data_IF_686863821364
#
_entry.id   IF_686863821364
#
_cell.length_a   1.000
_cell.length_b   1.000
_cell.length_c   1.000
_cell.angle_alpha   90.00
_cell.angle_beta   90.00
_cell.angle_gamma   90.00
#
_symmetry.space_group_name_H-M   'P 1'
#
loop_
_entity.id
_entity.type
_entity.pdbx_description
1 polymer ?
#
# COMPACT_ATOMS: atom_id res chain seq x y z
N UNK A 1 23.17 47.97 -14.07
CA UNK A 1 23.73 46.90 -14.66
C UNK A 1 24.37 45.80 -13.33
N UNK A 2 24.02 44.83 -13.80
CA UNK A 2 23.87 43.92 -12.89
C UNK A 2 25.49 43.19 -12.10
N UNK A 3 25.59 42.88 -10.92
CA UNK A 3 26.55 42.63 -10.29
C UNK A 3 27.24 41.28 -11.42
N UNK A 4 28.42 41.05 -12.06
CA UNK A 4 29.15 40.36 -12.33
C UNK A 4 29.97 39.13 -11.75
N UNK A 5 29.16 37.79 -11.38
CA UNK A 5 29.45 36.68 -10.63
C UNK A 5 30.85 36.06 -11.45
N UNK A 6 31.61 36.59 -11.42
CA UNK A 6 33.24 35.81 -12.48
C UNK A 6 34.07 35.34 -11.35
N UNK A 7 34.42 34.21 -10.89
CA UNK A 7 35.06 33.68 -10.05
C UNK A 7 36.59 33.48 -11.17
N UNK A 8 37.13 34.49 -11.21
CA UNK A 8 39.01 34.60 -11.74
C UNK A 8 39.35 33.43 -10.80
N UNK A 9 39.72 32.17 -11.36
CA UNK A 9 40.73 31.59 -10.54
C UNK A 9 41.50 30.39 -11.49
N UNK A 10 42.78 31.22 -12.07
CA UNK A 10 43.18 30.64 -12.94
C UNK A 10 44.20 29.28 -13.15
N UNK A 11 44.29 28.93 -12.05
CA UNK A 11 44.40 27.64 -11.96
C UNK A 11 43.72 26.23 -11.96
N UNK A 12 42.55 27.43 -11.71
CA UNK A 12 41.74 25.38 -11.78
C UNK A 12 41.02 25.34 -13.05
N UNK A 13 40.34 26.60 -13.28
CA UNK A 13 39.24 26.99 -14.55
C UNK A 13 40.38 27.43 -16.13
N UNK A 14 41.82 27.98 -16.04
CA UNK A 14 42.67 27.80 -16.91
C UNK A 14 42.54 29.60 -17.37
N UNK A 15 43.59 30.05 -17.86
CA UNK A 15 43.68 31.71 -18.46
C UNK A 15 42.63 31.93 -19.19
N UNK A 16 42.45 31.23 -20.23
CA UNK A 16 41.24 31.66 -20.61
C UNK A 16 39.94 30.98 -20.70
N UNK A 17 39.87 30.91 -19.72
CA UNK A 17 38.20 30.23 -19.01
C UNK A 17 36.94 31.51 -19.52
N UNK A 18 35.96 31.22 -20.13
CA UNK A 18 34.93 32.03 -20.43
C UNK A 18 33.45 31.14 -20.21
N UNK A 19 32.91 30.99 -18.89
CA UNK A 19 31.60 30.87 -18.93
C UNK A 19 30.85 31.12 -20.28
N UNK A 20 30.10 30.06 -20.72
CA UNK A 20 29.20 30.12 -21.92
C UNK A 20 27.80 30.92 -21.45
N UNK A 21 27.08 31.76 -22.15
CA UNK A 21 25.95 32.24 -21.66
C UNK A 21 25.01 30.42 -21.67
N UNK A 22 24.10 30.73 -20.32
CA UNK A 22 23.52 29.29 -20.16
C UNK A 22 23.85 28.45 -19.19
N UNK A 23 25.17 28.12 -18.58
CA UNK A 23 26.10 26.92 -18.30
C UNK A 23 26.32 27.47 -16.92
N UNK A 24 26.57 27.34 -15.78
CA UNK A 24 26.77 27.15 -14.71
C UNK A 24 28.06 26.10 -14.16
N UNK A 25 28.95 26.99 -13.44
CA UNK A 25 30.27 26.05 -13.40
C UNK A 25 30.68 26.40 -11.80
N UNK A 26 31.06 24.99 -11.27
CA UNK A 26 31.01 25.10 -9.77
C UNK A 26 32.51 24.75 -9.39
N UNK A 27 33.49 25.38 -8.91
CA UNK A 27 34.36 24.42 -8.47
C UNK A 27 34.35 23.69 -7.03
N UNK A 28 34.79 23.00 -6.61
CA UNK A 28 34.22 22.37 -5.26
C UNK A 28 35.83 21.80 -4.75
N UNK A 29 36.56 22.04 -3.48
CA UNK A 29 37.93 21.76 -2.74
C UNK A 29 37.11 20.99 -2.00
N UNK A 30 37.92 19.71 -1.95
CA UNK A 30 37.74 18.82 -0.88
C UNK A 30 39.32 18.84 -0.05
N UNK A 31 39.04 18.69 1.42
CA UNK A 31 40.12 18.42 2.43
C UNK A 31 40.94 17.38 2.12
N UNK A 32 42.10 17.37 1.80
CA UNK A 32 43.46 16.85 1.95
C UNK A 32 43.39 15.88 2.88
N UNK A 33 42.83 15.30 3.83
CA UNK A 33 42.76 14.79 4.99
C UNK A 33 42.17 13.21 4.45
N UNK A 34 41.57 13.33 3.19
CA UNK A 34 40.28 12.11 2.16
C UNK A 34 41.52 11.12 1.72
N UNK A 35 42.88 11.23 1.87
CA UNK A 35 43.71 10.09 1.04
C UNK A 35 44.25 9.69 1.99
N UNK A 36 43.60 8.19 2.74
CA UNK A 36 44.50 7.29 3.62
C UNK A 36 45.01 6.06 2.53
N UNK A 37 45.66 5.51 3.48
CA UNK A 37 47.09 4.25 2.23
C UNK A 37 45.65 3.08 1.63
N UNK A 38 46.31 2.55 0.57
CA UNK A 38 45.54 2.19 -0.39
C UNK A 38 44.82 0.65 0.22
N UNK A 39 45.51 -0.10 1.38
CA UNK A 39 45.40 -0.91 2.02
C UNK A 39 43.87 -0.73 3.07
N UNK A 40 43.75 -0.06 3.75
CA UNK A 40 42.32 1.05 4.73
C UNK A 40 41.27 0.74 3.70
N UNK A 41 41.28 1.02 2.47
CA UNK A 41 40.03 1.42 1.10
C UNK A 41 39.76 -0.33 0.82
N UNK A 42 39.86 -1.07 0.64
CA UNK A 42 39.26 -2.58 0.92
C UNK A 42 38.97 -3.07 2.23
N UNK A 43 39.10 -2.15 3.40
CA UNK A 43 38.58 -2.61 4.54
C UNK A 43 37.53 -1.97 4.83
N UNK A 44 37.57 -0.04 4.52
CA UNK A 44 36.78 0.79 3.84
C UNK A 44 35.84 0.35 3.17
N UNK A 45 36.10 -0.11 1.61
CA UNK A 45 35.33 -0.79 1.00
C UNK A 45 34.17 -1.73 1.47
N UNK A 46 35.12 -2.55 1.91
CA UNK A 46 33.97 -3.62 3.01
C UNK A 46 32.99 -2.78 3.66
N UNK A 47 33.01 -2.49 4.71
CA UNK A 47 32.41 -1.33 5.69
C UNK A 47 31.27 -0.41 4.64
N UNK A 48 31.89 0.31 3.69
CA UNK A 48 30.73 0.79 3.17
C UNK A 48 29.88 0.21 2.64
N UNK A 49 30.52 -1.35 1.91
CA UNK A 49 29.55 -2.12 1.29
C UNK A 49 28.54 -2.80 1.97
N UNK A 50 29.08 -3.27 3.33
CA UNK A 50 28.49 -3.72 4.61
C UNK A 50 27.34 -2.42 5.54
N UNK A 51 27.69 -1.12 5.13
CA UNK A 51 26.77 -0.19 5.58
C UNK A 51 25.63 0.59 4.12
N UNK A 52 26.12 0.77 3.09
CA UNK A 52 25.61 0.24 2.27
C UNK A 52 24.87 -1.09 2.01
N UNK A 53 24.54 -2.21 2.40
CA UNK A 53 23.81 -2.96 3.01
C UNK A 53 22.83 -2.85 3.80
N UNK A 54 23.50 -1.90 4.75
CA UNK A 54 22.59 -2.22 5.92
C UNK A 54 22.17 -0.54 6.12
N UNK A 55 22.01 0.27 5.03
CA UNK A 55 21.56 1.74 4.91
C UNK A 55 20.24 1.63 4.07
N UNK A 56 21.01 1.05 2.54
CA UNK A 56 20.17 0.65 1.55
C UNK A 56 19.12 -0.06 1.51
N UNK A 57 19.67 -1.36 2.70
CA UNK A 57 19.02 -2.47 2.95
C UNK A 57 18.03 -2.25 4.06
N UNK A 58 18.30 -0.70 4.49
CA UNK A 58 17.60 -0.41 5.90
C UNK A 58 16.23 -1.58 5.72
N UNK A 59 15.82 -2.19 7.46
CA UNK A 59 15.20 -2.92 7.07
C UNK A 59 13.44 -2.60 6.92
N UNK A 60 13.12 -3.73 5.57
CA UNK A 60 11.68 -2.84 5.49
C UNK A 60 10.58 -2.48 6.73
N UNK A 61 10.23 -1.15 6.58
CA UNK A 61 9.24 -1.18 8.00
C UNK A 61 7.76 -2.51 7.72
N UNK A 62 8.50 -3.92 8.18
CA UNK A 62 7.47 -4.77 8.46
C UNK A 62 6.61 -4.62 9.20
N UNK A 63 5.15 -4.54 8.43
CA UNK A 63 4.21 -4.61 9.29
C UNK A 63 3.44 -6.30 9.55
N UNK A 64 3.07 -7.11 10.47
CA UNK A 64 2.47 -8.29 10.26
C UNK A 64 1.25 -7.88 11.06
N UNK A 65 -0.37 -8.52 10.08
CA UNK A 65 -1.41 -8.22 9.84
C UNK A 65 -2.30 -8.56 11.45
N UNK A 66 -1.67 -9.16 11.93
CA UNK A 66 -2.41 -9.76 14.01
C UNK A 66 -1.63 -8.72 14.37
N UNK A 67 -0.40 -8.15 14.47
CA UNK A 67 0.17 -7.48 14.68
C UNK A 67 -0.08 -5.72 14.82
N UNK A 68 -0.75 -5.36 13.77
CA UNK A 68 -1.04 -4.11 13.30
C UNK A 68 -2.09 -3.56 14.75
N UNK A 69 -1.50 -2.46 15.62
CA UNK A 69 -1.91 -1.60 16.93
C UNK A 69 -2.71 -0.59 16.05
N UNK A 70 -3.12 0.12 17.00
CA UNK A 70 -3.35 1.27 16.71
C UNK A 70 -3.08 2.77 16.09
N UNK A 71 -1.43 2.25 16.34
CA UNK A 71 -0.50 3.57 16.32
C UNK A 71 0.03 2.89 14.52
N UNK A 72 0.32 1.61 14.44
CA UNK A 72 0.92 0.65 13.09
C UNK A 72 -0.27 1.09 12.06
N UNK A 73 -1.82 1.20 12.42
CA UNK A 73 -3.18 1.57 11.61
C UNK A 73 -2.92 3.01 11.03
N UNK A 74 -2.42 3.79 11.76
CA UNK A 74 -2.63 5.41 11.40
C UNK A 74 -1.41 5.65 10.30
N UNK A 75 -0.55 4.91 10.85
CA UNK A 75 0.93 4.65 9.95
C UNK A 75 0.58 4.59 8.64
N UNK A 76 0.36 3.41 9.08
CA UNK A 76 -0.37 2.86 7.35
C UNK A 76 -1.04 3.62 6.78
N UNK A 77 -2.20 4.47 7.01
CA UNK A 77 -3.15 5.14 6.76
C UNK A 77 -2.59 6.13 5.87
N UNK A 78 -1.60 7.27 7.17
CA UNK A 78 -0.93 8.01 6.30
C UNK A 78 -0.15 7.64 5.44
N UNK A 79 0.74 6.49 5.10
CA UNK A 79 1.65 6.03 4.37
C UNK A 79 0.85 5.69 2.81
N UNK A 80 0.06 5.27 2.86
CA UNK A 80 -0.92 5.24 1.50
C UNK A 80 -1.67 6.33 1.58
N UNK A 81 -2.25 7.66 2.19
CA UNK A 81 -2.44 8.32 2.01
C UNK A 81 -4.10 7.85 1.51
N UNK A 82 -4.68 7.45 2.42
CA UNK A 82 -6.00 6.52 3.08
C UNK A 82 -6.57 7.32 4.21
N UNK A 83 -8.30 7.70 3.66
CA UNK A 83 -8.94 7.94 4.89
C UNK A 83 -10.62 6.90 4.47
N UNK A 84 -10.69 6.90 5.59
CA UNK A 84 -11.71 5.72 5.88
C UNK A 84 -12.95 6.85 5.50
N UNK A 85 -13.67 6.24 4.56
CA UNK A 85 -15.55 7.02 4.83
C UNK A 85 -16.42 6.16 5.01
N UNK A 86 -17.35 6.39 6.42
CA UNK A 86 -18.78 5.48 6.81
C UNK A 86 -19.90 5.56 5.66
N UNK A 87 -20.13 4.13 5.12
CA UNK A 87 -21.19 4.41 3.83
C UNK A 87 -22.71 4.15 4.96
N UNK A 88 -23.70 4.81 4.59
CA UNK A 88 -24.95 4.26 5.34
C UNK A 88 -25.47 3.44 4.35
N UNK A 89 -25.93 2.72 4.78
CA UNK A 89 -27.21 1.78 4.57
C UNK A 89 -28.31 2.00 4.37
N UNK A 90 -28.83 1.62 3.42
CA UNK A 90 -30.73 1.78 3.16
C UNK A 90 -31.75 0.69 4.22
N UNK A 91 -32.81 1.40 4.64
CA UNK A 91 -34.02 0.67 5.28
C UNK A 91 -34.32 0.08 4.41
N UNK A 92 -35.19 -1.38 4.00
CA UNK A 92 -35.47 -2.19 3.33
C UNK A 92 -35.49 -3.65 3.55
N UNK A 93 -36.67 -4.68 3.04
CA UNK A 93 -37.26 -5.79 3.80
C UNK A 93 -36.26 -6.40 2.43
N UNK A 94 -35.45 -7.39 3.29
CA UNK A 94 -34.43 -8.07 2.93
C UNK A 94 -34.73 -9.50 3.30
N UNK A 95 -34.31 -10.57 2.69
CA UNK A 95 -34.18 -12.26 2.91
C UNK A 95 -33.92 -12.17 4.61
N UNK A 96 -34.92 -12.80 5.09
CA UNK A 96 -34.97 -13.64 6.67
C UNK A 96 -33.80 -14.76 7.27
N UNK A 97 -32.29 -13.72 6.68
CA UNK A 97 -31.72 -14.85 7.39
C UNK A 97 -31.36 -15.12 9.16
N UNK A 98 -31.44 -16.60 9.22
CA UNK A 98 -31.00 -16.10 10.73
C UNK A 98 -29.57 -16.03 10.74
N UNK A 99 -29.29 -15.40 11.64
CA UNK A 99 -27.53 -14.90 11.88
C UNK A 99 -26.98 -16.47 12.66
N UNK A 100 -25.77 -16.74 12.82
CA UNK A 100 -25.29 -17.86 12.64
C UNK A 100 -25.14 -17.78 14.70
N UNK A 101 -24.80 -19.00 15.20
CA UNK A 101 -24.94 -19.63 16.27
C UNK A 101 -23.27 -19.72 16.70
N UNK A 102 -22.41 -19.12 17.59
CA UNK A 102 -21.41 -19.87 17.54
C UNK A 102 -21.55 -20.52 18.83
N UNK A 103 -21.00 -21.67 19.05
CA UNK A 103 -20.61 -22.35 20.38
C UNK A 103 -19.51 -22.65 20.50
N UNK A 104 -18.72 -21.79 21.49
CA UNK A 104 -17.28 -21.84 22.45
C UNK A 104 -17.37 -23.72 23.10
N UNK A 105 -18.18 -24.41 22.62
CA UNK A 105 -17.96 -26.04 23.40
C UNK A 105 -17.45 -26.98 22.42
N UNK A 106 -17.25 -25.98 20.83
CA UNK A 106 -17.02 -26.96 19.60
C UNK A 106 -15.36 -26.91 19.69
N UNK A 107 -15.30 -28.01 19.10
CA UNK A 107 -13.18 -27.78 18.30
C UNK A 107 -13.52 -26.48 17.81
N UNK A 108 -12.23 -26.09 17.12
CA UNK A 108 -12.31 -25.00 16.03
C UNK A 108 -12.82 -25.48 14.80
N UNK A 109 -12.58 -26.56 14.36
CA UNK A 109 -12.63 -27.26 13.04
C UNK A 109 -13.71 -27.87 13.31
N UNK A 110 -14.74 -28.21 14.28
CA UNK A 110 -16.19 -27.95 13.68
C UNK A 110 -16.79 -27.12 14.12
N UNK A 111 -16.18 -25.90 14.30
CA UNK A 111 -17.18 -24.66 14.75
C UNK A 111 -16.65 -24.45 13.32
N UNK A 112 -16.11 -24.23 12.67
CA UNK A 112 -15.22 -23.88 11.22
C UNK A 112 -16.19 -24.97 10.21
N UNK A 113 -16.40 -26.42 10.14
CA UNK A 113 -17.36 -26.68 9.50
C UNK A 113 -19.11 -26.30 9.36
N UNK A 114 -19.42 -25.73 10.83
CA UNK A 114 -20.67 -25.61 10.65
C UNK A 114 -20.46 -24.18 10.02
N UNK A 115 -19.59 -22.85 10.34
CA UNK A 115 -19.67 -21.73 9.47
C UNK A 115 -19.79 -21.83 8.00
N UNK A 116 -18.62 -22.82 7.65
CA UNK A 116 -18.56 -23.10 6.38
C UNK A 116 -20.09 -23.59 5.57
N UNK A 117 -20.79 -24.45 6.00
CA UNK A 117 -22.17 -25.26 5.92
C UNK A 117 -23.58 -23.87 6.11
N UNK A 118 -23.18 -23.07 6.66
CA UNK A 118 -24.10 -21.65 7.14
C UNK A 118 -24.00 -20.80 6.20
N UNK A 119 -22.07 -20.75 5.14
CA UNK A 119 -22.33 -19.63 4.05
C UNK A 119 -22.43 -20.76 3.08
N UNK A 120 -22.48 -21.39 3.12
CA UNK A 120 -22.48 -22.57 1.21
C UNK A 120 -23.95 -22.51 1.44
N UNK A 121 -24.88 -22.18 2.44
CA UNK A 121 -26.48 -22.35 2.14
C UNK A 121 -27.18 -20.89 1.83
N UNK A 122 -26.08 -19.58 1.86
CA UNK A 122 -26.89 -18.50 1.64
C UNK A 122 -26.18 -17.78 0.58
N UNK A 123 -24.81 -18.32 -0.17
CA UNK A 123 -24.59 -17.81 -1.07
C UNK A 123 -23.81 -18.88 -2.28
N UNK A 124 -23.39 -19.97 -1.87
CA UNK A 124 -23.09 -21.25 -2.81
C UNK A 124 -23.47 -21.57 -4.28
N UNK A 125 -24.78 -21.28 -4.49
CA UNK A 125 -25.47 -21.51 -5.85
C UNK A 125 -25.10 -19.70 -6.44
N UNK A 126 -24.62 -18.68 -6.09
CA UNK A 126 -24.32 -17.55 -6.60
C UNK A 126 -22.65 -17.81 -6.74
N UNK A 127 -21.75 -18.45 -5.79
CA UNK A 127 -20.10 -18.55 -6.08
C UNK A 127 -20.12 -19.94 -7.03
N UNK A 128 -20.93 -20.85 -7.06
CA UNK A 128 -20.72 -21.52 -8.29
C UNK A 128 -21.07 -21.06 -9.94
N UNK A 129 -21.86 -20.15 -9.68
CA UNK A 129 -22.72 -19.69 -11.00
C UNK A 129 -21.29 -18.43 -11.47
N UNK A 130 -20.55 -18.06 -10.70
CA UNK A 130 -19.36 -16.99 -10.34
C UNK A 130 -18.27 -17.70 -11.16
N UNK A 131 -18.14 -19.33 -10.97
CA UNK A 131 -16.90 -19.86 -10.78
C UNK A 131 -15.67 -19.28 -9.65
N UNK A 132 -16.34 -19.25 -8.50
CA UNK A 132 -15.81 -18.86 -7.23
C UNK A 132 -16.16 -19.77 -6.12
N UNK A 133 -15.09 -19.65 -5.42
CA UNK A 133 -15.14 -20.68 -3.93
C UNK A 133 -14.53 -19.80 -2.69
N UNK A 134 -14.91 -20.33 -1.87
CA UNK A 134 -14.43 -19.19 -0.87
C UNK A 134 -13.40 -20.74 0.28
N UNK A 135 -11.96 -20.26 -0.37
CA UNK A 135 -10.92 -21.26 -0.05
C UNK A 135 -10.55 -20.73 1.73
N UNK A 136 -9.87 -21.68 2.14
CA UNK A 136 -9.59 -21.73 3.36
C UNK A 136 -8.00 -21.32 3.55
N UNK A 137 -7.12 -19.96 3.87
CA UNK A 137 -5.33 -19.98 3.47
C UNK A 137 -5.83 -19.75 5.70
N UNK A 138 -6.00 -20.05 6.04
CA UNK A 138 -5.67 -20.32 7.43
C UNK A 138 -4.38 -21.00 8.01
N UNK A 139 -4.28 -21.93 7.11
CA UNK A 139 -2.60 -22.32 7.00
C UNK A 139 -1.71 -22.19 6.01
N UNK A 140 -1.93 -21.40 5.01
CA UNK A 140 -1.14 -21.16 4.10
C UNK A 140 -0.31 -19.93 4.78
N UNK A 141 0.74 -19.98 4.37
CA UNK A 141 2.04 -19.15 5.16
C UNK A 141 2.59 -17.89 4.16
N UNK A 142 2.24 -16.90 5.03
CA UNK A 142 2.48 -15.43 4.25
C UNK A 142 1.58 -15.38 2.65
N UNK A 143 0.33 -15.52 2.57
CA UNK A 143 -0.32 -15.50 1.16
C UNK A 143 -0.33 -14.24 1.10
N UNK A 144 -0.66 -13.34 2.81
CA UNK A 144 -0.73 -11.49 1.93
C UNK A 144 0.58 -11.04 1.86
N UNK A 145 1.83 -11.75 2.10
CA UNK A 145 2.98 -10.57 1.52
C UNK A 145 3.08 -10.16 0.45
N UNK A 146 3.46 -8.62 0.58
CA UNK A 146 3.82 -7.81 -0.42
C UNK A 146 4.56 -6.85 -0.18
N UNK A 147 5.01 -6.16 -0.91
CA UNK A 147 6.19 -5.12 -0.99
C UNK A 147 5.58 -3.85 -2.25
N UNK A 148 5.17 -2.97 -1.80
CA UNK A 148 3.90 -2.14 -2.70
C UNK A 148 5.34 -1.35 -3.32
N UNK A 149 5.48 -1.27 -4.71
CA UNK A 149 6.09 -0.33 -5.53
C UNK A 149 6.28 0.53 -5.14
N UNK A 150 7.46 1.53 -4.57
CA UNK A 150 7.86 2.43 -4.35
C UNK A 150 8.13 2.76 -2.59
N UNK A 151 7.42 1.92 -1.90
CA UNK A 151 7.32 2.13 -0.81
C UNK A 151 8.14 1.64 -0.42
N UNK A 152 9.18 1.85 1.13
CA UNK A 152 9.50 0.98 2.27
C UNK A 152 8.77 0.20 3.30
N UNK A 153 7.64 -0.31 3.32
CA UNK A 153 7.29 -0.77 4.05
C UNK A 153 6.84 -2.53 3.28
N UNK A 154 7.20 -3.31 3.94
CA UNK A 154 6.63 -4.46 4.39
C UNK A 154 5.55 -5.43 4.50
N UNK A 155 4.00 -5.35 3.89
CA UNK A 155 3.06 -5.98 4.60
C UNK A 155 3.37 -7.81 4.62
N UNK A 156 3.18 -8.48 5.89
CA UNK A 156 2.84 -10.02 5.49
C UNK A 156 1.77 -10.20 6.75
N UNK A 157 1.47 -11.80 6.66
CA UNK A 157 0.49 -12.31 6.81
C UNK A 157 -0.28 -13.25 6.38
N UNK A 158 -1.61 -13.68 6.67
CA UNK A 158 -2.61 -14.20 6.04
C UNK A 158 -3.86 -13.51 6.75
N UNK A 159 -4.79 -14.25 5.99
CA UNK A 159 -6.33 -14.30 6.45
C UNK A 159 -6.83 -15.07 6.62
N UNK A 160 -8.23 -15.20 7.62
CA UNK A 160 -9.16 -16.32 7.68
C UNK A 160 -9.30 -17.31 5.95
N UNK A 161 -10.09 -16.53 5.31
CA UNK A 161 -10.86 -16.90 4.24
C UNK A 161 -10.59 -16.23 2.70
N UNK A 162 -10.53 -16.47 1.55
CA UNK A 162 -10.71 -15.69 0.58
C UNK A 162 -11.57 -16.01 -0.27
N UNK A 163 -12.46 -15.09 -1.24
CA UNK A 163 -13.14 -15.63 -2.01
C UNK A 163 -12.46 -15.35 -3.50
N UNK A 164 -12.45 -16.60 -4.23
CA UNK A 164 -11.73 -16.48 -5.66
C UNK A 164 -11.95 -17.79 -6.17
N UNK A 165 -11.13 -17.64 -7.91
CA UNK A 165 -11.73 -18.87 -8.85
C UNK A 165 -11.66 -20.31 -8.29
N UNK A 166 -12.58 -20.78 -8.46
CA UNK A 166 -12.82 -22.65 -8.15
C UNK A 166 -11.54 -23.31 -8.59
N UNK A 167 -10.85 -22.51 -9.44
CA UNK A 167 -9.66 -23.41 -10.23
C UNK A 167 -8.45 -23.83 -8.52
N UNK A 168 -8.58 -23.18 -7.58
CA UNK A 168 -8.09 -23.51 -6.40
C UNK A 168 -8.59 -25.13 -5.61
N UNK A 169 -9.67 -25.41 -6.12
CA UNK A 169 -9.70 -26.28 -5.60
C UNK A 169 -9.58 -28.07 -6.88
N UNK A 170 -8.64 -27.30 -7.73
CA UNK A 170 -7.97 -28.49 -8.24
C UNK A 170 -6.68 -28.72 -8.04
N UNK A 171 -5.87 -27.71 -7.28
CA UNK A 171 -4.88 -27.86 -6.52
C UNK A 171 -4.93 -26.36 -5.18
N UNK A 172 -4.69 -26.63 -4.37
CA UNK A 172 -4.15 -25.57 -2.78
C UNK A 172 -2.86 -24.52 -3.36
N UNK A 173 -2.02 -25.25 -4.25
CA UNK A 173 -1.14 -24.44 -5.09
C UNK A 173 -1.37 -23.02 -5.34
N UNK A 174 -2.75 -23.31 -6.13
CA UNK A 174 -3.04 -22.04 -7.15
C UNK A 174 -3.65 -20.80 -6.12
N UNK A 175 -3.69 -20.96 -4.70
CA UNK A 175 -4.02 -20.24 -3.81
C UNK A 175 -3.00 -18.83 -4.09
N UNK A 176 -1.96 -19.22 -3.95
CA UNK A 176 -0.68 -18.28 -3.97
C UNK A 176 -0.46 -17.30 -5.31
N UNK A 177 -1.32 -17.59 -6.62
CA UNK A 177 -1.44 -16.89 -7.56
C UNK A 177 -2.75 -16.03 -7.50
N UNK A 178 -3.44 -15.95 -6.39
CA UNK A 178 -4.67 -14.88 -6.37
C UNK A 178 -5.92 -15.36 -7.29
N UNK A 179 -5.95 -16.01 -8.18
CA UNK A 179 -6.70 -16.04 -9.06
C UNK A 179 -7.95 -15.59 -9.25
N UNK A 180 -8.37 -14.70 -10.01
CA UNK A 180 -9.78 -13.70 -9.83
C UNK A 180 -10.14 -13.29 -8.18
N UNK A 181 -9.33 -13.25 -7.39
CA UNK A 181 -9.55 -13.05 -5.85
C UNK A 181 -10.38 -11.60 -5.76
N UNK A 182 -11.48 -11.71 -5.03
CA UNK A 182 -12.36 -11.27 -4.95
C UNK A 182 -13.09 -10.36 -3.76
N UNK A 183 -12.91 -11.55 -2.45
CA UNK A 183 -12.66 -10.20 -1.50
C UNK A 183 -11.97 -11.63 -0.49
N UNK A 184 -11.34 -10.37 0.59
CA UNK A 184 -10.70 -11.20 1.91
C UNK A 184 -12.04 -11.32 3.13
N UNK A 185 -11.63 -12.94 3.58
CA UNK A 185 -12.93 -12.59 4.96
C UNK A 185 -12.71 -13.17 5.55
N UNK A 186 -12.40 -12.40 7.07
CA UNK A 186 -12.20 -12.45 8.24
C UNK A 186 -12.90 -12.75 9.32
N UNK A 187 -13.19 -13.70 9.81
CA UNK A 187 -14.27 -14.21 10.54
C UNK A 187 -13.49 -14.38 12.60
N UNK A 188 -14.85 -13.53 13.17
CA UNK A 188 -13.76 -13.22 14.65
C UNK A 188 -15.24 -14.03 15.50
N UNK A 189 -15.21 -14.71 16.66
CA UNK A 189 -16.29 -15.15 17.52
C UNK A 189 -16.92 -13.73 18.04
N UNK A 190 -15.81 -12.84 18.36
CA UNK A 190 -17.10 -11.54 18.61
C UNK A 190 -15.86 -10.72 17.66
N UNK A 191 -15.96 -9.52 17.39
CA UNK A 191 -15.35 -8.47 16.54
C UNK A 191 -15.66 -7.31 17.89
N UNK A 192 -13.96 -6.98 17.04
CA UNK A 192 -13.27 -5.86 18.69
C UNK A 192 -12.48 -4.94 17.30
N UNK A 193 -12.43 -3.94 18.24
CA UNK A 193 -11.41 -2.99 17.33
C UNK A 193 -10.68 -3.29 16.76
N UNK A 194 -9.56 -3.89 17.50
CA UNK A 194 -8.33 -4.42 16.76
C UNK A 194 -8.53 -5.14 15.33
N UNK A 195 -9.84 -5.65 15.47
CA UNK A 195 -9.65 -6.61 13.93
C UNK A 195 -10.01 -5.91 12.66
N UNK A 196 -10.28 -4.76 13.22
CA UNK A 196 -10.84 -3.31 11.58
C UNK A 196 -9.63 -3.13 11.35
N UNK A 197 -8.29 -3.20 12.29
CA UNK A 197 -7.02 -2.76 12.11
C UNK A 197 -5.96 -3.70 11.04
N UNK A 198 -6.20 -5.02 11.79
CA UNK A 198 -5.84 -6.31 10.73
C UNK A 198 -6.28 -6.50 9.91
N UNK A 199 -7.75 -6.35 9.65
CA UNK A 199 -8.43 -6.38 8.26
C UNK A 199 -8.07 -5.72 7.75
N UNK A 200 -8.34 -4.30 7.73
CA UNK A 200 -7.63 -3.22 6.90
C UNK A 200 -6.21 -3.12 6.22
N UNK A 201 -5.11 -3.44 7.12
CA UNK A 201 -4.19 -3.77 6.77
C UNK A 201 -3.69 -5.44 5.46
N UNK A 202 -4.70 -6.08 5.43
CA UNK A 202 -5.35 -7.45 5.16
C UNK A 202 -5.75 -6.80 3.78
N UNK A 203 -6.56 -5.67 3.53
CA UNK A 203 -7.20 -5.09 2.92
C UNK A 203 -6.11 -4.30 1.92
N UNK A 204 -5.22 -3.93 2.31
CA UNK A 204 -4.11 -3.02 1.48
C UNK A 204 -3.44 -4.14 0.53
N UNK A 205 -2.94 -4.92 1.31
CA UNK A 205 -2.21 -6.29 0.84
C UNK A 205 -2.87 -6.92 -0.29
N UNK A 206 -4.25 -7.41 -0.14
CA UNK A 206 -4.74 -7.91 -0.95
C UNK A 206 -4.61 -7.48 -2.38
N UNK A 207 -5.26 -6.25 -1.98
CA UNK A 207 -5.71 -5.02 -3.43
C UNK A 207 -3.94 -4.72 -4.08
N UNK A 208 -3.06 -4.62 -3.53
CA UNK A 208 -1.94 -4.60 -4.30
C UNK A 208 -1.45 -5.75 -5.19
N UNK A 209 -2.05 -6.95 -4.63
CA UNK A 209 -1.62 -8.63 -5.22
C UNK A 209 -2.53 -9.11 -5.76
N UNK A 210 -3.89 -8.74 -5.97
CA UNK A 210 -5.07 -8.58 -7.06
C UNK A 210 -4.72 -8.09 -8.00
N UNK A 211 -5.08 -8.47 -9.50
CA UNK A 211 -5.65 -7.87 -10.76
C UNK A 211 -6.18 -7.17 -10.27
N UNK A 212 -7.58 -6.85 -9.74
CA UNK A 212 -8.59 -6.38 -10.02
C UNK A 212 -9.08 -5.70 -8.88
N UNK A 213 -10.36 -4.83 -8.74
CA UNK A 213 -10.56 -4.32 -7.23
C UNK A 213 -10.97 -5.42 -6.40
N UNK A 214 -10.64 -5.41 -5.26
CA UNK A 214 -11.16 -6.41 -3.88
C UNK A 214 -11.70 -5.73 -2.86
N UNK A 215 -12.49 -6.57 -2.10
CA UNK A 215 -13.33 -6.30 -0.65
C UNK A 215 -12.70 -6.85 0.18
N UNK A 216 -13.09 -6.34 1.51
CA UNK A 216 -12.86 -6.69 2.67
C UNK A 216 -14.33 -7.15 3.66
N UNK A 217 -14.35 -8.28 4.33
CA UNK A 217 -15.57 -8.66 5.02
C UNK A 217 -14.93 -9.14 6.40
N UNK A 218 -15.13 -8.08 7.42
CA UNK A 218 -14.96 -8.42 9.35
C UNK A 218 -16.05 -8.66 9.38
N UNK A 219 -16.63 -10.21 10.18
CA UNK A 219 -17.59 -10.38 10.21
C UNK A 219 -17.52 -11.51 11.40
N UNK A 220 -18.35 -11.48 12.38
CA UNK A 220 -19.09 -12.53 13.61
C UNK A 220 -19.55 -13.63 13.07
N UNK A 221 -20.52 -13.57 11.90
CA UNK A 221 -21.49 -14.08 10.75
C UNK A 221 -22.75 -14.06 11.28
N UNK A 222 -23.09 -12.99 12.30
CA UNK A 222 -24.70 -13.04 13.25
C UNK A 222 -24.65 -11.41 12.80
N UNK A 223 -24.34 -10.67 14.11
CA UNK A 223 -24.67 -9.15 13.74
C UNK A 223 -23.71 -8.08 13.42
N UNK A 224 -22.38 -8.58 13.56
CA UNK A 224 -21.61 -7.43 12.93
C UNK A 224 -20.60 -8.04 11.74
N UNK A 225 -21.33 -7.35 10.58
CA UNK A 225 -20.57 -7.43 8.98
C UNK A 225 -20.12 -6.19 9.02
N UNK A 226 -19.03 -6.05 8.71
CA UNK A 226 -18.27 -4.75 8.07
C UNK A 226 -17.47 -4.97 6.73
N UNK A 227 -18.05 -4.67 5.80
CA UNK A 227 -17.52 -4.31 4.77
C UNK A 227 -16.44 -3.07 4.40
N UNK A 228 -15.68 -3.73 3.49
CA UNK A 228 -14.38 -2.28 3.69
C UNK A 228 -14.26 -2.46 1.92
N UNK A 229 -14.04 -1.50 1.53
CA UNK A 229 -13.24 -1.70 -0.13
C UNK A 229 -12.93 0.06 -0.59
N UNK A 230 -11.98 -0.20 -2.02
CA UNK A 230 -11.46 1.12 -2.24
C UNK A 230 -12.50 2.08 -3.12
N UNK A 231 -13.21 2.81 -2.89
CA UNK A 231 -13.80 4.11 -3.19
C UNK A 231 -13.38 4.41 -4.52
N UNK A 232 -12.33 5.29 -4.97
CA UNK A 232 -11.58 6.11 -5.27
C UNK A 232 -10.56 7.10 -5.04
N UNK A 233 -10.23 8.08 -5.44
CA UNK A 233 -9.72 9.38 -5.16
C UNK A 233 -11.00 10.42 -5.04
N UNK A 234 -9.82 10.98 -3.65
CA UNK A 234 -10.82 13.05 -3.62
C UNK A 234 -10.05 13.81 -3.16
N UNK A 235 -9.92 14.42 -3.60
CA UNK A 235 -8.10 15.68 -2.89
C UNK A 235 -7.60 15.21 -2.91
N UNK A 236 -6.87 14.65 -4.03
CA UNK A 236 -5.67 13.34 -3.70
C UNK A 236 -5.66 12.56 -2.52
N UNK A 237 -6.51 12.48 -1.85
CA UNK A 237 -6.89 11.63 -0.71
C UNK A 237 -7.44 9.49 -1.14
N UNK A 238 -7.14 9.09 -1.12
CA UNK A 238 -7.48 7.67 -1.31
C UNK A 238 -8.38 7.31 -0.53
N UNK A 239 -9.79 6.82 -0.90
CA UNK A 239 -10.72 6.89 -0.16
C UNK A 239 -11.74 5.10 0.20
N UNK A 240 -11.55 4.85 1.14
CA UNK A 240 -12.23 3.52 1.53
C UNK A 240 -13.00 3.58 2.76
N UNK A 241 -14.59 2.97 1.45
CA UNK A 241 -15.35 3.02 2.29
C UNK A 241 -15.52 2.08 3.60
N UNK A 242 -16.59 2.21 4.44
CA UNK A 242 -16.49 1.30 5.33
C UNK A 242 -18.51 0.86 5.40
N UNK A 243 -18.82 0.02 5.61
CA UNK A 243 -19.98 -0.01 6.20
C UNK A 243 -20.30 -1.12 7.58
N UNK A 244 -21.43 -0.82 8.17
CA UNK A 244 -21.58 -1.74 9.26
C UNK A 244 -22.89 -2.31 9.34
N UNK A 245 -23.19 -3.79 9.26
CA UNK A 245 -24.55 -4.18 8.97
C UNK A 245 -24.95 -5.08 9.93
N UNK A 246 -25.94 -4.89 10.48
CA UNK A 246 -26.12 -6.07 11.31
C UNK A 246 -27.35 -6.63 11.47
N UNK A 247 -27.60 -7.19 9.95
CA UNK A 247 -28.53 -8.47 9.50
C UNK A 247 -28.28 -8.94 8.99
N UNK A 248 -27.69 -10.48 8.95
CA UNK A 248 -27.75 -11.32 7.58
C UNK A 248 -27.71 -11.46 5.88
N UNK A 249 -28.92 -10.81 6.62
CA UNK A 249 -29.45 -10.87 4.97
C UNK A 249 -29.07 -9.45 4.09
N UNK A 250 -28.93 -8.61 4.49
CA UNK A 250 -28.33 -7.18 4.28
C UNK A 250 -27.01 -7.69 4.10
N UNK A 251 -26.23 -8.50 4.54
CA UNK A 251 -24.95 -8.09 4.31
C UNK A 251 -25.21 -9.18 3.10
N UNK A 252 -25.44 -10.42 3.23
CA UNK A 252 -25.35 -11.49 2.03
C UNK A 252 -25.71 -10.58 1.02
N UNK A 253 -26.85 -9.68 0.48
CA UNK A 253 -27.01 -8.53 -0.49
C UNK A 253 -25.86 -8.00 -1.04
N UNK A 254 -25.58 -7.42 0.02
CA UNK A 254 -23.89 -6.66 -0.36
C UNK A 254 -23.12 -7.72 -0.85
N UNK A 255 -22.75 -8.99 -0.21
CA UNK A 255 -21.78 -9.96 -1.06
C UNK A 255 -22.22 -10.04 -2.16
N UNK A 256 -23.62 -10.54 -2.55
CA UNK A 256 -24.18 -10.39 -4.22
C UNK A 256 -24.22 -9.03 -5.18
N UNK A 257 -23.85 -7.44 -4.73
CA UNK A 257 -23.71 -6.76 -5.41
C UNK A 257 -22.27 -6.24 -5.86
N UNK A 258 -21.70 -6.59 -4.78
CA UNK A 258 -20.57 -6.89 -4.84
C UNK A 258 -19.39 -7.63 -5.77
N UNK A 259 -20.15 -9.21 -5.90
CA UNK A 259 -19.61 -9.78 -6.72
C UNK A 259 -19.57 -9.82 -8.25
N UNK A 260 -21.18 -9.17 -8.03
CA UNK A 260 -21.65 -8.96 -10.01
C UNK A 260 -21.62 -7.15 -9.72
N UNK A 261 -20.67 -6.79 -10.49
CA UNK A 261 -20.46 -5.20 -10.59
C UNK A 261 -21.32 -4.96 -12.13
N UNK A 262 -21.80 -4.65 -11.61
CA UNK A 262 -23.04 -3.89 -13.05
C UNK A 262 -21.72 -3.01 -14.21
N UNK A 263 -21.84 -3.26 -15.49
CA UNK A 263 -20.68 -2.58 -16.09
C UNK A 263 -20.69 -1.14 -16.09
N UNK A 264 -21.44 -0.59 -15.57
CA UNK A 264 -21.45 0.88 -15.12
C UNK A 264 -20.20 1.20 -13.69
N UNK A 265 -19.83 1.92 -13.83
CA UNK A 265 -18.57 2.34 -12.27
C UNK A 265 -19.90 2.80 -11.14
N UNK A 266 -20.87 2.96 -11.13
CA UNK A 266 -21.95 3.48 -10.44
C UNK A 266 -23.27 2.21 -10.23
N UNK A 267 -22.32 1.24 -9.85
CA UNK A 267 -23.69 0.16 -9.48
C UNK A 267 -24.71 0.57 -8.32
N UNK A 268 -25.93 0.77 -8.26
CA UNK A 268 -26.58 0.84 -7.44
C UNK A 268 -27.35 -0.17 -6.24
N UNK A 269 -26.45 -0.55 -5.66
CA UNK A 269 -26.73 -1.82 -4.75
C UNK A 269 -27.49 -1.24 -3.75
N UNK A 270 -28.83 -2.33 -4.04
CA UNK A 270 -30.29 -2.05 -2.57
C UNK A 270 -30.02 -1.92 -1.44
N UNK A 271 -28.84 -2.43 -0.81
CA UNK A 271 -27.97 -1.81 0.51
C UNK A 271 -27.45 -0.35 0.83
N UNK A 272 -27.06 0.07 -0.05
CA UNK A 272 -26.13 1.28 0.30
C UNK A 272 -27.02 2.37 0.17
N UNK A 273 -26.76 3.47 0.73
CA UNK A 273 -27.28 4.84 0.29
C UNK A 273 -25.77 5.44 -0.67
N UNK A 274 -26.63 5.31 -1.68
CA UNK A 274 -25.68 5.91 -2.58
C UNK A 274 -24.68 4.82 -3.72
N UNK A 275 -24.53 5.05 -4.89
CA UNK A 275 -23.80 3.95 -5.72
C UNK A 275 -22.52 3.13 -4.98
N UNK A 276 -22.58 1.90 -5.59
CA UNK A 276 -20.60 1.23 -5.49
C UNK A 276 -19.85 1.80 -5.97
N UNK A 277 -18.99 2.58 -5.68
CA UNK A 277 -17.64 3.17 -6.70
C UNK A 277 -17.05 2.07 -5.97
N UNK A 278 -16.35 1.09 -6.94
CA UNK A 278 -15.00 0.07 -6.59
C UNK A 278 -14.34 0.00 -7.73
N UNK A 279 -12.99 0.50 -7.07
CA UNK A 279 -12.06 0.52 -7.26
C UNK A 279 -10.69 -0.08 -7.07
N UNK A 280 -9.33 -0.44 -8.11
CA UNK A 280 -8.09 -0.86 -7.21
C UNK A 280 -7.40 0.20 -6.64
N UNK A 281 -6.91 0.23 -5.30
CA UNK A 281 -5.59 1.08 -4.50
C UNK A 281 -4.73 1.27 -5.80
N UNK A 282 -4.12 0.28 -6.01
CA UNK A 282 -2.98 0.75 -7.36
C UNK A 282 -3.06 1.70 -8.36
N UNK A 283 -4.20 1.77 -8.99
CA UNK A 283 -4.97 2.56 -9.86
C UNK A 283 -5.03 4.22 -9.22
N UNK A 284 -5.82 4.23 -7.95
CA UNK A 284 -5.82 5.25 -7.49
C UNK A 284 -4.89 6.32 -7.03
N UNK A 285 -3.64 5.14 -6.29
CA UNK A 285 -2.66 5.46 -5.63
C UNK A 285 -2.12 6.26 -7.20
N UNK A 286 -1.09 7.30 -6.84
CA UNK A 286 0.13 7.67 -7.77
C UNK A 286 0.65 6.53 -7.35
N UNK A 287 1.88 6.21 -8.77
CA UNK A 287 3.43 5.95 -7.99
C UNK A 287 4.00 6.11 -7.65
N UNK A 288 4.23 5.71 -5.96
CA UNK A 288 5.12 6.10 -5.39
C UNK A 288 6.51 6.58 -6.00
N UNK A 289 6.61 6.50 -7.11
CA UNK A 289 7.72 7.37 -7.67
C UNK A 289 7.76 8.98 -8.13
N UNK A 290 6.07 9.12 -7.70
CA UNK A 290 5.86 10.60 -7.58
C UNK A 290 5.72 10.67 -5.78
N UNK A 291 6.70 11.11 -5.46
CA UNK A 291 7.52 11.83 -4.55
C UNK A 291 8.24 13.30 -4.95
N UNK A 292 8.22 13.46 -6.49
CA UNK A 292 8.40 14.41 -7.22
C UNK A 292 7.14 14.41 -8.73
N UNK A 293 6.06 14.94 -8.10
CA UNK A 293 5.21 16.35 -8.43
C UNK A 293 4.22 16.95 -8.34
N UNK A 294 4.46 18.24 -8.38
CA UNK A 294 3.65 19.14 -7.92
C UNK A 294 2.52 19.32 -7.09
N UNK A 295 2.66 19.51 -5.94
CA UNK A 295 1.98 20.54 -4.76
C UNK A 295 2.46 21.11 -4.34
N UNK A 296 3.04 22.48 -4.36
CA UNK A 296 3.53 23.63 -4.12
C UNK A 296 4.00 23.49 -2.19
N UNK A 297 5.56 23.86 -2.19
CA UNK A 297 6.06 24.28 -0.50
C UNK A 297 6.83 23.11 0.02
N UNK A 298 7.78 23.07 0.12
CA UNK A 298 8.99 22.89 1.28
C UNK A 298 9.27 21.45 1.59
N UNK A 299 8.77 20.49 1.04
CA UNK A 299 8.49 18.79 1.85
C UNK A 299 10.25 17.96 0.51
N UNK A 300 9.78 18.40 -0.60
CA UNK A 300 10.95 16.88 -1.24
C UNK A 300 12.02 17.09 -1.33
N UNK A 301 12.45 18.48 -1.97
CA UNK A 301 13.86 18.71 -2.11
C UNK A 301 14.84 18.92 -0.36
N UNK A 302 14.00 19.37 0.13
CA UNK A 302 14.47 19.47 2.20
C UNK A 302 14.90 17.59 2.44
N UNK A 303 13.31 17.10 1.84
CA UNK A 303 14.32 16.36 2.78
C UNK A 303 14.62 14.99 1.32
N UNK A 304 15.36 15.40 0.64
CA UNK A 304 16.59 14.61 -0.21
C UNK A 304 18.00 15.59 0.21
N UNK A 305 17.66 16.55 0.24
CA UNK A 305 19.12 16.98 1.19
C UNK A 305 19.14 16.09 2.47
N UNK A 306 18.19 16.46 3.53
CA UNK A 306 18.63 15.73 4.36
C UNK A 306 19.00 14.38 4.52
N UNK A 307 18.36 13.61 3.82
CA UNK A 307 19.03 12.50 3.56
C UNK A 307 20.42 12.00 2.46
N UNK A 308 20.79 13.02 1.77
CA UNK A 308 22.02 12.91 1.59
C UNK A 308 22.92 13.98 2.81
N UNK A 309 22.66 14.69 3.43
CA UNK A 309 23.48 15.21 4.53
C UNK A 309 23.87 13.77 5.96
N UNK A 310 22.74 13.19 5.96
CA UNK A 310 22.56 12.30 6.69
C UNK A 310 23.64 11.03 6.47
N UNK A 311 23.32 10.60 5.02
CA UNK A 311 24.52 9.57 4.49
C UNK A 311 25.63 10.13 4.51
N UNK A 312 26.06 11.57 4.07
CA UNK A 312 26.89 12.02 4.06
C UNK A 312 28.03 11.69 4.92
N UNK A 313 27.15 12.34 6.49
CA UNK A 313 27.67 12.52 7.69
C UNK A 313 28.03 10.60 8.56
N UNK A 314 27.79 10.06 7.63
CA UNK A 314 28.39 8.72 8.12
C UNK A 314 29.30 7.98 7.13
N UNK A 315 29.19 8.61 6.01
CA UNK A 315 29.88 7.69 4.79
C UNK A 315 30.88 8.55 4.47
N UNK A 316 31.04 10.19 4.53
CA UNK A 316 31.51 11.13 3.96
C UNK A 316 30.67 11.51 2.59
N UNK A 317 31.43 12.70 2.14
CA UNK A 317 30.59 12.86 0.76
C UNK A 317 30.85 12.35 0.00
N UNK A 318 29.51 11.37 -0.80
CA UNK A 318 29.53 11.14 -2.58
C UNK A 318 29.08 12.07 -3.68
N UNK A 319 30.11 12.07 -4.24
CA UNK A 319 30.06 12.79 -5.51
C UNK A 319 28.74 12.50 -6.73
N UNK A 320 28.92 11.32 -6.39
CA UNK A 320 27.72 10.77 -7.78
C UNK A 320 26.40 11.20 -7.01
N UNK A 321 25.95 11.05 -5.93
CA UNK A 321 25.36 11.43 -5.14
C UNK A 321 24.68 12.93 -5.01
N UNK A 322 26.05 13.11 -4.60
CA UNK A 322 25.53 14.77 -4.99
C UNK A 322 25.01 15.57 -6.02
N UNK A 323 25.70 14.72 -6.79
CA UNK A 323 25.32 15.20 -8.54
C UNK A 323 23.89 14.93 -8.81
N UNK A 324 23.24 13.91 -8.31
CA UNK A 324 21.60 13.60 -8.28
C UNK A 324 20.80 14.00 -7.70
N UNK A 325 21.44 14.04 -6.22
CA UNK A 325 20.59 15.31 -5.60
C UNK A 325 20.68 17.09 -6.36
N UNK A 326 21.51 17.29 -6.12
CA UNK A 326 22.16 18.59 -7.11
C UNK A 326 21.27 18.19 -8.74
N UNK A 327 21.20 17.37 -9.50
CA UNK A 327 20.31 17.84 -10.98
C UNK A 327 18.78 17.94 -9.97
N UNK A 328 18.28 17.14 -8.88
CA UNK A 328 16.48 16.62 -8.48
C UNK A 328 16.58 18.73 -8.27
N UNK A 329 17.82 19.17 -6.99
CA UNK A 329 17.50 20.57 -6.84
C UNK A 329 17.02 21.33 -8.22
N UNK A 330 17.98 21.19 -8.59
CA UNK A 330 17.93 22.12 -10.22
C UNK A 330 16.69 22.04 -11.04
N UNK A 331 16.26 20.66 -11.27
CA UNK A 331 14.91 20.58 -11.84
C UNK A 331 13.87 21.01 -11.18
N UNK A 332 13.86 20.85 -9.62
CA UNK A 332 12.66 21.57 -8.84
C UNK A 332 13.10 22.90 -8.90
N UNK A 333 13.66 23.83 -9.61
CA UNK A 333 13.50 25.21 -9.55
C UNK A 333 12.60 25.67 -10.93
N UNK A 334 11.24 26.39 -10.77
CA UNK A 334 10.46 26.94 -11.56
C UNK A 334 11.05 27.89 -12.86
N UNK A 335 11.18 27.21 -13.72
CA UNK A 335 11.71 28.43 -15.30
C UNK A 335 13.19 28.19 -15.87
N UNK A 336 13.20 27.08 -16.32
CA UNK A 336 14.18 27.69 -17.92
C UNK A 336 13.36 26.97 -19.36
N UNK A 337 11.90 26.38 -19.02
CA UNK A 337 11.58 26.15 -19.85
C UNK A 337 11.05 27.10 -20.93
N UNK A 338 11.29 28.45 -20.68
CA UNK A 338 11.04 29.50 -21.90
C UNK A 338 11.93 29.78 -22.83
N UNK A 339 12.72 29.12 -22.98
CA UNK A 339 13.80 29.44 -23.88
C UNK A 339 14.48 28.06 -24.48
N UNK A 340 13.67 27.67 -25.23
CA UNK A 340 14.33 26.92 -26.68
C UNK A 340 13.60 27.36 -27.74
#
# INVERSE_FOLDING_TARGET
MGPVLSIQDTKHFGANFQPDAGRIHVLVVVPEDAVGPANETSMTYKMIKEIHERTVLTQRKKYVHSQVGSTEFMELLDAFNIRMNPVRTVEGKFDQVKGFRWNTKLSKEKQKDEYCAYRERNIGELLQEQRLCVFDVENTEDILRVVPKGSNIELCGRTNLLMLSDIVIESDDYAYDLPEVKMLIEVKQKVEKQSVYHTMSELIALDFLAEGPVAALLTDCNRDWRFFWVAGKENDTTRVNRVHITSPGKAFELIRGLLNPTDSTEATIPVLQGPLKHQKLSQVMRPMTHGISEACESGGVRECIERYNDIASILGPDVDMAREVGRLVAGSIPSLSYLS
#
